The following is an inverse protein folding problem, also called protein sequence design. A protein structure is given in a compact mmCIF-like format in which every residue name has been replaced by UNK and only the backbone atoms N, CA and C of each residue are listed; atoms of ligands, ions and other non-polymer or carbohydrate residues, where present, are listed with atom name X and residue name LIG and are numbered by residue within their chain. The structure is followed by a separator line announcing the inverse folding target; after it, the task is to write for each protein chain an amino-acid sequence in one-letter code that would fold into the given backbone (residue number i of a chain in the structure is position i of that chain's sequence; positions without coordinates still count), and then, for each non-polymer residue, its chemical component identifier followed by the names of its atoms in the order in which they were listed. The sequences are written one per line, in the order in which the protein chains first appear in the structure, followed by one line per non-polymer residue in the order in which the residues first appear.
data_IF_873800204831
#
_entry.id   IF_873800204831
#
_cell.length_a   1.000
_cell.length_b   1.000
_cell.length_c   1.000
_cell.angle_alpha   90.00
_cell.angle_beta   90.00
_cell.angle_gamma   90.00
#
_symmetry.space_group_name_H-M   'P 1'
#
loop_
_entity.id
_entity.type
_entity.pdbx_description
1 polymer ?
#
# COMPACT_ATOMS: atom_id res chain seq x y z
N UNK A 1 -10.32 7.08 11.74
CA UNK A 1 -10.04 8.01 10.98
C UNK A 1 -8.51 8.73 11.16
N UNK A 2 -8.09 9.18 12.29
CA UNK A 2 -6.15 9.29 12.50
C UNK A 2 -5.58 8.32 11.96
N UNK A 3 -5.27 7.16 12.39
CA UNK A 3 -4.60 5.80 11.80
C UNK A 3 -5.14 5.91 10.13
N UNK A 4 -5.58 6.06 9.42
CA UNK A 4 -5.95 6.19 8.06
C UNK A 4 -5.43 7.11 7.76
N UNK A 5 -5.99 8.45 8.35
CA UNK A 5 -4.78 9.57 7.93
C UNK A 5 -3.91 10.01 8.10
N UNK A 6 -3.23 9.42 9.14
CA UNK A 6 -1.41 9.44 9.54
C UNK A 6 -0.65 8.52 9.06
N UNK A 7 -1.11 7.67 7.88
CA UNK A 7 -0.67 6.39 7.46
C UNK A 7 -0.85 7.09 5.98
N UNK A 8 -1.80 7.45 5.40
CA UNK A 8 -1.96 8.07 4.44
C UNK A 8 -0.85 9.40 4.13
N UNK A 9 -0.67 9.97 5.31
CA UNK A 9 0.28 11.11 4.84
C UNK A 9 1.43 10.85 5.21
N UNK A 10 2.19 9.93 5.98
CA UNK A 10 3.60 9.37 6.31
C UNK A 10 3.73 8.47 4.54
N UNK A 11 2.38 7.86 4.13
CA UNK A 11 2.72 7.60 2.77
C UNK A 11 3.48 8.16 1.53
N UNK A 12 2.08 9.64 1.51
CA UNK A 12 2.23 10.27 0.72
C UNK A 12 3.19 11.16 0.36
N UNK A 13 4.01 11.62 1.62
CA UNK A 13 5.11 12.19 2.18
C UNK A 13 6.43 11.36 1.05
N UNK A 14 6.52 9.79 1.76
CA UNK A 14 7.48 8.87 1.29
C UNK A 14 7.54 8.84 -0.18
N UNK A 15 6.57 9.07 -1.02
CA UNK A 15 6.44 8.98 -2.59
C UNK A 15 7.13 10.47 -2.73
N UNK A 16 6.63 11.52 -2.73
CA UNK A 16 7.26 12.49 -3.07
C UNK A 16 8.71 12.68 -2.62
N UNK A 17 8.93 12.40 -1.24
CA UNK A 17 10.81 12.08 -1.27
C UNK A 17 11.22 11.36 -2.04
N UNK A 18 10.82 10.12 -2.73
CA UNK A 18 11.37 9.34 -3.84
C UNK A 18 11.56 10.25 -4.89
N UNK A 19 10.34 10.59 -5.68
CA UNK A 19 9.75 11.35 -7.28
C UNK A 19 11.12 12.88 -6.92
N UNK A 20 11.36 13.39 -5.89
CA UNK A 20 12.18 13.79 -5.87
C UNK A 20 13.87 13.48 -6.03
N UNK A 21 14.10 12.41 -5.47
CA UNK A 21 15.34 11.74 -5.70
C UNK A 21 15.67 11.90 -7.21
N UNK A 22 14.22 11.47 -8.35
CA UNK A 22 14.68 11.33 -9.26
C UNK A 22 14.86 12.35 -10.41
N UNK A 23 15.11 13.30 -9.82
CA UNK A 23 16.10 14.42 -10.44
C UNK A 23 14.97 15.32 -11.36
N UNK A 24 13.92 15.05 -11.51
CA UNK A 24 12.75 15.88 -12.16
C UNK A 24 12.81 17.70 -12.01
N UNK A 25 12.84 17.97 -13.34
CA UNK A 25 12.76 19.59 -13.56
C UNK A 25 11.17 20.12 -12.63
N UNK A 26 11.13 21.44 -11.97
CA UNK A 26 10.18 21.79 -11.16
C UNK A 26 8.90 22.04 -11.98
N UNK A 27 8.74 22.07 -13.20
CA UNK A 27 7.94 22.05 -13.79
C UNK A 27 6.84 20.76 -14.17
N UNK A 28 7.64 19.70 -14.31
CA UNK A 28 7.40 17.98 -14.37
C UNK A 28 6.94 17.60 -13.35
N UNK A 29 7.74 17.77 -12.27
CA UNK A 29 7.38 17.57 -10.99
C UNK A 29 6.14 17.33 -10.13
N UNK A 30 5.22 18.11 -10.25
CA UNK A 30 3.45 18.31 -10.12
C UNK A 30 2.73 17.50 -10.92
N UNK A 31 3.33 17.53 -12.58
CA UNK A 31 2.51 16.61 -13.50
C UNK A 31 2.83 14.85 -13.06
N UNK A 32 4.12 14.79 -12.58
CA UNK A 32 4.65 13.08 -12.51
C UNK A 32 4.17 12.93 -10.75
N UNK A 33 3.63 13.44 -10.08
CA UNK A 33 3.21 13.92 -9.33
C UNK A 33 1.59 13.16 -8.75
N UNK A 34 1.01 14.07 -9.54
CA UNK A 34 -0.60 13.56 -9.95
C UNK A 34 -0.44 12.28 -10.97
N UNK A 35 0.30 12.32 -11.90
CA UNK A 35 0.31 11.02 -12.85
C UNK A 35 0.76 9.57 -12.24
N UNK A 36 1.34 9.88 -11.36
CA UNK A 36 1.81 8.77 -10.45
C UNK A 36 0.50 8.11 -9.05
N UNK A 37 0.06 9.33 -8.78
CA UNK A 37 -0.90 9.09 -7.97
C UNK A 37 -2.14 8.36 -8.38
N UNK A 38 -2.81 8.84 -9.57
CA UNK A 38 -3.64 7.94 -10.34
C UNK A 38 -3.19 6.95 -10.70
N UNK A 39 -2.11 6.65 -11.27
CA UNK A 39 -1.15 5.05 -11.39
C UNK A 39 -1.50 4.35 -10.53
N UNK A 40 -1.34 4.68 -9.57
CA UNK A 40 -1.72 3.99 -8.13
C UNK A 40 -2.89 3.77 -7.37
N UNK A 41 -3.86 4.83 -7.69
CA UNK A 41 -4.99 4.84 -7.17
C UNK A 41 -6.01 3.87 -8.31
N UNK A 42 -5.64 3.56 -9.95
CA UNK A 42 -5.90 3.00 -10.71
C UNK A 42 -5.71 1.11 -10.80
N UNK A 43 -4.50 1.21 -9.73
CA UNK A 43 -3.84 0.22 -10.00
C UNK A 43 -4.71 -0.74 -8.60
N UNK A 44 -4.20 0.03 -7.40
CA UNK A 44 -5.20 -0.60 -6.27
C UNK A 44 -6.89 -0.83 -6.23
N UNK A 45 -7.70 -0.02 -7.28
CA UNK A 45 -8.87 -0.21 -7.29
C UNK A 45 -8.90 -1.57 -8.63
N UNK A 46 -8.09 -1.87 -9.28
CA UNK A 46 -8.19 -3.31 -9.93
C UNK A 46 -7.86 -4.16 -9.03
N UNK A 47 -6.92 -4.15 -8.11
CA UNK A 47 -6.72 -5.60 -7.33
C UNK A 47 -7.57 -5.35 -6.97
N UNK A 48 -8.14 -4.37 -6.21
CA UNK A 48 -9.23 -4.13 -5.51
C UNK A 48 -10.27 -5.28 -5.99
N UNK A 49 -10.94 -4.97 -7.24
CA UNK A 49 -11.87 -5.24 -7.87
C UNK A 49 -11.32 -6.92 -8.16
N UNK A 50 -10.64 -7.31 -8.61
CA UNK A 50 -10.02 -8.68 -8.80
C UNK A 50 -10.24 -9.30 -7.62
N UNK A 51 -9.71 -9.03 -6.09
CA UNK A 51 -9.47 -9.74 -5.12
C UNK A 51 -10.99 -9.85 -4.72
N UNK A 52 -11.75 -9.22 -4.97
CA UNK A 52 -13.32 -9.30 -4.41
C UNK A 52 -14.17 -10.01 -4.98
N UNK A 53 -14.19 -9.92 -6.87
CA UNK A 53 -14.66 -10.61 -7.29
C UNK A 53 -14.30 -11.95 -7.20
N UNK A 54 -12.85 -12.77 -7.34
CA UNK A 54 -12.07 -14.18 -6.64
C UNK A 54 -12.79 -14.58 -5.46
N UNK A 55 -12.92 -13.46 -4.79
CA UNK A 55 -13.37 -13.65 -2.93
C UNK A 55 -15.02 -13.79 -2.70
N UNK A 56 -15.77 -12.85 -3.34
CA UNK A 56 -17.31 -13.06 -3.85
C UNK A 56 -17.28 -14.39 -4.95
N UNK A 57 -17.07 -14.68 -5.90
CA UNK A 57 -17.03 -15.84 -5.81
C UNK A 57 -17.05 -17.45 -5.71
N UNK A 58 -15.92 -16.85 -4.38
CA UNK A 58 -15.78 -17.81 -3.49
C UNK A 58 -16.66 -18.04 -1.86
N UNK A 59 -17.27 -17.31 -2.29
CA UNK A 59 -18.55 -17.30 -0.94
C UNK A 59 -17.63 -16.91 0.49
N UNK A 60 -16.81 -15.30 0.29
CA UNK A 60 -16.29 -15.12 0.80
C UNK A 60 -17.08 -14.72 1.99
N UNK A 61 -18.16 -14.34 2.64
CA UNK A 61 -18.93 -14.32 4.32
C UNK A 61 -18.95 -15.56 4.90
N UNK A 62 -17.77 -16.22 5.20
CA UNK A 62 -17.72 -17.52 5.74
C UNK A 62 -16.96 -16.97 7.07
N UNK A 63 -17.25 -17.24 8.32
CA UNK A 63 -16.19 -17.17 9.51
C UNK A 63 -15.00 -17.50 9.19
N UNK A 64 -14.97 -18.50 8.36
CA UNK A 64 -13.25 -19.38 7.87
C UNK A 64 -12.65 -18.70 7.35
N UNK A 65 -13.19 -17.99 6.20
CA UNK A 65 -12.54 -17.07 5.29
C UNK A 65 -11.34 -16.12 6.16
N UNK A 66 -11.59 -14.83 7.51
CA UNK A 66 -11.82 -14.73 8.21
C UNK A 66 -10.74 -14.95 8.70
N UNK A 67 -10.66 -16.72 9.74
CA UNK A 67 -9.54 -17.00 10.01
C UNK A 67 -8.59 -18.00 9.26
N UNK A 68 -8.66 -18.31 7.90
CA UNK A 68 -7.94 -18.79 7.79
C UNK A 68 -7.13 -17.98 6.33
N UNK A 69 -7.87 -16.87 5.88
CA UNK A 69 -6.72 -16.13 5.04
C UNK A 69 -6.86 -14.68 5.45
N UNK A 70 -7.40 -14.28 6.21
CA UNK A 70 -7.36 -12.76 6.32
C UNK A 70 -6.36 -12.43 7.67
N UNK A 71 -6.07 -13.31 8.67
CA UNK A 71 -5.64 -13.47 9.99
C UNK A 71 -4.34 -13.55 9.23
N UNK A 72 -4.01 -14.53 8.68
CA UNK A 72 -2.40 -15.42 8.81
C UNK A 72 -1.79 -14.82 7.51
N UNK A 73 -2.57 -13.78 6.79
CA UNK A 73 -2.26 -12.38 5.56
C UNK A 73 -1.51 -11.35 6.65
N UNK A 74 -2.52 -10.86 7.24
CA UNK A 74 -2.13 -9.29 8.31
C UNK A 74 -1.24 -10.07 8.97
N UNK A 75 -0.78 -10.87 9.84
CA UNK A 75 -0.02 -11.62 10.52
C UNK A 75 1.64 -11.40 9.67
N UNK A 76 1.59 -12.13 8.70
CA UNK A 76 2.66 -12.13 7.56
C UNK A 76 3.08 -10.87 7.08
N UNK A 77 1.90 -10.07 6.98
CA UNK A 77 2.22 -8.42 6.55
C UNK A 77 3.02 -7.74 7.48
N UNK A 78 2.90 -8.29 8.88
CA UNK A 78 3.25 -7.27 10.02
C UNK A 78 4.76 -7.78 9.75
N UNK A 79 4.43 -8.63 10.29
CA UNK A 79 6.10 -10.03 10.66
C UNK A 79 7.22 -9.14 9.57
N UNK A 80 6.47 -9.43 8.50
CA UNK A 80 7.59 -8.49 7.57
C UNK A 80 7.94 -7.13 7.01
N UNK A 81 6.87 -5.99 7.86
CA UNK A 81 6.90 -4.92 8.35
C UNK A 81 8.02 -4.54 9.23
N UNK A 82 7.90 -5.32 10.23
CA UNK A 82 7.95 -5.64 11.39
C UNK A 82 10.38 -5.45 11.20
N UNK A 83 10.47 -6.84 10.34
CA UNK A 83 11.52 -6.99 9.83
C UNK A 83 12.12 -6.28 9.17
N UNK A 84 11.80 -5.63 7.93
CA UNK A 84 12.25 -4.00 7.05
C UNK A 84 12.42 -3.33 7.88
N UNK A 85 12.04 -2.99 9.34
CA UNK A 85 12.13 -1.92 9.87
C UNK A 85 13.10 -2.06 10.64
N UNK A 86 13.20 -2.95 11.64
CA UNK A 86 14.39 -3.78 12.22
C UNK A 86 15.90 -3.36 11.40
N UNK A 87 15.62 -4.20 10.37
CA UNK A 87 16.63 -4.15 8.86
C UNK A 87 17.19 -2.99 8.71
N UNK A 88 15.99 -1.72 8.60
CA UNK A 88 16.65 -0.73 8.23
C UNK A 88 17.23 0.39 9.38
N UNK A 89 16.27 0.26 10.62
CA UNK A 89 17.16 0.69 11.95
C UNK A 89 18.13 0.21 12.16
N UNK A 90 19.12 -1.10 11.93
CA UNK A 90 20.03 -1.25 12.84
C UNK A 90 20.71 -1.10 11.57
N UNK A 91 21.07 -0.65 10.07
CA UNK A 91 21.75 -0.31 9.36
C UNK A 91 22.14 -0.93 8.26
N UNK A 92 21.73 -1.86 7.97
CA UNK A 92 22.28 -3.25 7.18
C UNK A 92 20.72 -3.28 5.92
#
# INVERSE_FOLDING_TARGET
ATLVFSFGLLHGMGFAGVLKELGLPRSEFLTALVTFNMGVEAGQLTVIALAFGAVAYWRGNRPSYRRFVVQPASLVIALVGVYWTVQRAIGR
#
